data_IF_032043801748
#
_entry.id   IF_032043801748
#
_cell.length_a   1.000
_cell.length_b   1.000
_cell.length_c   1.000
_cell.angle_alpha   90.00
_cell.angle_beta   90.00
_cell.angle_gamma   90.00
#
_symmetry.space_group_name_H-M   'P 1'
#
loop_
_entity.id
_entity.type
_entity.pdbx_description
1 polymer ?
#
# COMPACT_ATOMS: atom_id res chain seq x y z
N UNK A 1 -32.03 31.58 -89.07
CA UNK A 1 -32.23 30.99 -88.16
C UNK A 1 -32.17 31.42 -86.61
N UNK A 2 -33.06 32.15 -86.28
CA UNK A 2 -32.68 33.11 -85.13
C UNK A 2 -33.17 32.64 -84.12
N UNK A 3 -32.17 32.11 -83.14
CA UNK A 3 -33.10 31.61 -81.71
C UNK A 3 -32.98 32.59 -80.65
N UNK A 4 -33.99 32.90 -80.74
CA UNK A 4 -34.61 33.82 -79.16
C UNK A 4 -34.11 32.88 -77.89
N UNK A 5 -33.51 32.68 -76.99
CA UNK A 5 -33.61 32.24 -75.57
C UNK A 5 -34.48 33.16 -74.98
N UNK A 6 -35.58 33.00 -74.64
CA UNK A 6 -36.10 33.37 -73.43
C UNK A 6 -35.70 33.16 -72.17
N UNK A 7 -34.64 34.23 -71.24
CA UNK A 7 -34.65 34.25 -69.76
C UNK A 7 -35.67 34.32 -69.22
N UNK A 8 -36.70 32.82 -68.60
CA UNK A 8 -37.50 32.72 -67.58
C UNK A 8 -37.03 33.35 -66.24
N UNK A 9 -37.33 34.25 -65.82
CA UNK A 9 -37.16 34.67 -64.37
C UNK A 9 -37.29 33.35 -63.04
N UNK A 10 -36.77 33.09 -62.73
CA UNK A 10 -37.41 31.90 -61.81
C UNK A 10 -37.41 32.56 -60.70
N UNK A 11 -38.48 33.14 -60.26
CA UNK A 11 -38.96 33.65 -58.76
C UNK A 11 -38.29 32.63 -57.35
N UNK A 12 -37.25 32.85 -56.86
CA UNK A 12 -36.72 32.57 -55.98
C UNK A 12 -37.87 32.33 -54.54
N UNK A 13 -38.93 31.30 -54.27
CA UNK A 13 -39.63 30.98 -53.37
C UNK A 13 -39.12 30.89 -52.08
N UNK A 14 -38.52 32.13 -51.34
CA UNK A 14 -38.41 31.44 -49.84
C UNK A 14 -39.15 30.87 -48.93
N UNK A 15 -39.25 29.45 -48.52
CA UNK A 15 -39.76 28.99 -47.87
C UNK A 15 -40.58 29.89 -46.91
N UNK A 16 -41.72 29.43 -46.02
CA UNK A 16 -42.30 30.53 -45.29
C UNK A 16 -41.39 29.25 -44.26
N UNK A 17 -40.66 30.90 -43.20
CA UNK A 17 -40.64 30.31 -41.83
C UNK A 17 -41.72 29.72 -41.20
N UNK A 18 -41.19 28.15 -40.76
CA UNK A 18 -42.28 27.90 -40.29
C UNK A 18 -41.54 28.36 -38.33
N UNK A 19 -42.85 29.35 -37.95
CA UNK A 19 -42.96 29.85 -37.18
C UNK A 19 -43.16 29.11 -35.92
N UNK A 20 -42.48 28.14 -35.32
CA UNK A 20 -42.93 27.30 -34.31
C UNK A 20 -43.54 28.40 -33.02
N UNK A 21 -44.93 28.18 -32.54
CA UNK A 21 -45.33 28.97 -31.97
C UNK A 21 -44.86 28.53 -30.10
N UNK A 22 -44.94 29.24 -28.94
CA UNK A 22 -44.66 28.69 -27.80
C UNK A 22 -45.70 27.70 -27.44
N UNK A 23 -45.32 26.79 -27.02
CA UNK A 23 -45.88 25.80 -26.22
C UNK A 23 -46.13 26.11 -24.83
N UNK A 24 -47.24 25.64 -24.13
CA UNK A 24 -47.62 25.83 -22.45
C UNK A 24 -46.72 24.62 -21.70
N UNK A 25 -45.76 24.36 -20.88
CA UNK A 25 -45.09 23.29 -20.20
C UNK A 25 -45.80 23.10 -18.95
N UNK A 26 -46.25 24.68 -18.55
CA UNK A 26 -46.96 23.69 -17.31
C UNK A 26 -47.26 24.96 -16.40
N UNK A 27 -48.18 25.13 -15.30
CA UNK A 27 -47.94 25.39 -14.07
C UNK A 27 -47.04 25.38 -13.19
N UNK A 28 -46.78 26.87 -12.68
CA UNK A 28 -45.61 26.81 -11.57
C UNK A 28 -47.05 27.74 -10.14
N UNK A 29 -46.66 27.20 -9.27
CA UNK A 29 -47.51 27.98 -7.93
C UNK A 29 -46.36 27.82 -6.79
N UNK A 30 -46.17 29.28 -6.11
CA UNK A 30 -45.73 29.49 -5.14
C UNK A 30 -46.28 29.66 -3.49
N UNK A 31 -45.65 29.33 -2.79
CA UNK A 31 -46.13 29.12 -1.28
C UNK A 31 -45.03 30.08 -0.14
N UNK A 32 -45.32 30.25 0.89
CA UNK A 32 -44.79 30.79 1.31
C UNK A 32 -43.68 29.78 2.65
N UNK A 33 -44.74 28.81 2.81
CA UNK A 33 -44.25 27.89 3.88
C UNK A 33 -43.96 26.21 3.71
N UNK A 34 -43.56 25.71 4.08
CA UNK A 34 -43.11 23.86 4.05
C UNK A 34 -44.64 23.16 3.84
N UNK A 35 -45.04 23.47 4.51
CA UNK A 35 -47.27 23.19 5.55
C UNK A 35 -47.96 23.51 4.24
N UNK A 36 -48.29 24.46 4.08
CA UNK A 36 -48.63 24.66 2.97
C UNK A 36 -48.49 24.27 1.60
N UNK A 37 -47.44 23.82 1.50
CA UNK A 37 -47.15 23.12 -0.12
C UNK A 37 -46.89 21.66 0.52
N UNK A 38 -46.77 21.46 1.89
CA UNK A 38 -47.11 20.05 1.85
C UNK A 38 -48.60 19.28 1.62
N UNK A 39 -49.34 20.06 2.07
CA UNK A 39 -50.79 20.36 2.38
C UNK A 39 -51.02 19.86 0.53
N UNK A 40 -50.58 20.93 -0.13
CA UNK A 40 -50.87 20.83 -1.45
C UNK A 40 -50.44 19.60 -2.15
N UNK A 41 -49.03 19.51 -2.18
CA UNK A 41 -48.65 17.82 -2.44
C UNK A 41 -49.45 16.76 -2.38
N UNK A 42 -50.25 17.26 -1.00
CA UNK A 42 -51.44 15.63 -0.35
C UNK A 42 -51.90 15.37 -1.67
N UNK A 43 -52.62 16.71 -1.55
CA UNK A 43 -54.14 17.41 -2.35
C UNK A 43 -53.75 17.29 -4.05
N UNK A 44 -52.40 17.56 -4.48
CA UNK A 44 -51.87 16.84 -6.12
C UNK A 44 -52.59 15.57 -5.97
N UNK A 45 -51.43 14.51 -5.21
CA UNK A 45 -51.05 13.45 -5.47
C UNK A 45 -52.47 12.79 -5.16
N UNK A 46 -53.27 12.87 -4.48
CA UNK A 46 -54.74 12.50 -4.07
C UNK A 46 -55.68 12.49 -5.44
N UNK A 47 -55.26 13.82 -5.96
CA UNK A 47 -56.05 14.39 -7.60
C UNK A 47 -55.73 13.42 -8.35
N UNK A 48 -54.68 13.04 -8.62
CA UNK A 48 -53.93 11.66 -9.92
C UNK A 48 -53.47 12.48 -10.66
N UNK A 49 -52.77 13.29 -10.54
CA UNK A 49 -51.67 13.78 -11.14
C UNK A 49 -50.22 12.85 -10.87
N UNK A 50 -49.50 12.99 -11.94
CA UNK A 50 -48.32 12.00 -11.95
C UNK A 50 -46.86 12.44 -12.71
N UNK A 51 -47.15 13.62 -13.48
CA UNK A 51 -46.29 14.59 -14.18
C UNK A 51 -46.02 15.81 -13.31
N UNK A 52 -45.49 15.81 -11.91
CA UNK A 52 -45.38 17.08 -11.12
C UNK A 52 -44.28 17.24 -10.46
N UNK A 53 -43.89 18.26 -9.42
CA UNK A 53 -42.80 18.43 -8.85
C UNK A 53 -42.51 19.46 -7.94
N UNK A 54 -41.80 19.69 -6.83
CA UNK A 54 -41.93 20.22 -6.19
C UNK A 54 -40.10 20.86 -5.69
N UNK A 55 -40.07 22.29 -5.84
CA UNK A 55 -38.91 22.94 -5.48
C UNK A 55 -38.81 23.09 -4.10
N UNK A 56 -37.63 22.80 -3.23
CA UNK A 56 -37.57 23.57 -2.21
C UNK A 56 -36.04 23.99 -1.64
N UNK A 57 -35.90 25.03 -0.71
CA UNK A 57 -34.39 25.54 -1.00
C UNK A 57 -33.75 24.36 0.08
N UNK A 58 -34.45 23.86 0.79
CA UNK A 58 -33.85 22.71 1.66
C UNK A 58 -34.70 21.30 1.73
N UNK A 59 -34.70 20.07 2.28
CA UNK A 59 -35.44 19.09 1.95
C UNK A 59 -36.53 19.15 3.46
N UNK A 60 -37.23 18.84 3.43
CA UNK A 60 -38.49 19.20 3.69
C UNK A 60 -39.01 17.82 4.27
N UNK A 61 -39.04 17.13 5.29
CA UNK A 61 -39.08 15.91 5.95
C UNK A 61 -40.30 15.70 5.73
N UNK A 62 -41.53 14.67 4.92
CA UNK A 62 -42.30 13.81 4.67
C UNK A 62 -42.95 14.68 3.30
N UNK A 63 -42.22 15.23 2.37
CA UNK A 63 -42.52 15.60 0.98
C UNK A 63 -42.65 14.41 0.10
N UNK A 64 -41.87 13.74 0.84
CA UNK A 64 -41.60 11.89 -0.37
C UNK A 64 -43.00 11.42 -0.34
N UNK A 65 -43.66 11.21 0.86
CA UNK A 65 -44.89 10.48 1.15
C UNK A 65 -45.83 11.50 0.43
N UNK A 66 -46.05 12.89 0.97
CA UNK A 66 -47.22 13.86 0.79
C UNK A 66 -46.73 13.69 -0.69
N UNK A 67 -45.64 13.43 -1.44
CA UNK A 67 -45.89 13.90 -3.32
C UNK A 67 -46.62 12.07 -3.39
N UNK A 68 -46.48 10.90 -3.07
CA UNK A 68 -46.07 9.63 -2.90
C UNK A 68 -45.27 9.31 -3.63
N UNK A 69 -43.74 9.84 -3.80
CA UNK A 69 -42.66 9.07 -4.85
C UNK A 69 -42.14 7.79 -3.67
N UNK A 70 -41.78 6.67 -4.56
CA UNK A 70 -41.46 5.78 -4.98
C UNK A 70 -39.68 5.93 -4.54
N UNK A 71 -39.24 4.74 -3.69
CA UNK A 71 -38.14 4.68 -3.32
C UNK A 71 -36.84 4.57 -4.53
N UNK A 72 -35.74 5.31 -4.32
CA UNK A 72 -35.06 5.45 -5.42
C UNK A 72 -33.63 3.97 -5.40
N UNK A 73 -33.68 3.71 -6.96
CA UNK A 73 -33.06 2.37 -7.14
C UNK A 73 -31.22 2.70 -7.03
N UNK A 74 -31.25 3.70 -6.66
CA UNK A 74 -29.74 4.17 -6.50
C UNK A 74 -29.08 3.38 -5.56
N UNK A 75 -29.72 2.71 -4.43
CA UNK A 75 -28.83 1.89 -3.12
C UNK A 75 -28.43 0.57 -3.94
N UNK A 76 -29.44 0.40 -5.03
CA UNK A 76 -28.71 -1.14 -5.47
C UNK A 76 -28.39 -0.91 -6.85
N UNK A 77 -27.98 0.35 -7.47
CA UNK A 77 -27.10 0.35 -8.00
C UNK A 77 -25.34 0.81 -7.33
N UNK A 78 -25.68 1.40 -6.27
CA UNK A 78 -24.43 1.83 -5.63
C UNK A 78 -23.81 0.50 -4.76
N UNK A 79 -24.50 -0.49 -4.31
CA UNK A 79 -24.48 -1.82 -4.16
C UNK A 79 -23.51 -3.05 -5.32
N UNK A 80 -24.07 -2.62 -6.51
CA UNK A 80 -23.74 -3.54 -7.70
C UNK A 80 -22.14 -2.64 -7.67
N UNK A 81 -22.10 -1.50 -8.13
CA UNK A 81 -20.76 -0.77 -8.08
C UNK A 81 -19.66 -1.31 -6.76
N UNK A 82 -20.01 -1.25 -5.76
CA UNK A 82 -19.60 -1.89 -4.65
C UNK A 82 -18.44 -3.35 -4.85
N UNK A 83 -19.82 -4.17 -5.03
CA UNK A 83 -19.53 -5.76 -5.02
C UNK A 83 -18.64 -5.94 -6.67
N UNK A 84 -18.40 -5.15 -7.56
CA UNK A 84 -18.31 -4.87 -8.90
C UNK A 84 -16.59 -4.92 -8.57
N UNK A 85 -16.52 -3.50 -7.29
CA UNK A 85 -14.88 -3.31 -6.73
C UNK A 85 -14.35 -4.31 -6.04
N UNK A 86 -14.91 -4.90 -5.26
CA UNK A 86 -14.39 -6.07 -4.37
C UNK A 86 -13.86 -6.76 -4.94
N UNK A 87 -15.10 -7.49 -5.98
CA UNK A 87 -14.52 -8.47 -7.24
C UNK A 87 -13.13 -8.49 -7.91
N UNK A 88 -13.70 -7.18 -8.21
CA UNK A 88 -12.24 -6.65 -9.24
C UNK A 88 -10.84 -6.32 -8.16
N UNK A 89 -10.56 -6.20 -7.20
CA UNK A 89 -9.37 -6.04 -6.31
C UNK A 89 -9.09 -7.35 -5.71
N UNK A 90 -9.89 -8.41 -5.22
CA UNK A 90 -10.10 -9.87 -4.99
C UNK A 90 -9.03 -10.61 -6.62
N UNK A 91 -9.89 -10.44 -7.30
CA UNK A 91 -8.92 -10.86 -8.86
C UNK A 91 -7.78 -10.59 -9.62
N UNK A 92 -8.00 -9.32 -9.12
CA UNK A 92 -6.68 -8.34 -10.10
C UNK A 92 -5.39 -9.05 -8.92
N UNK A 93 -5.55 -9.05 -7.59
CA UNK A 93 -4.56 -9.05 -6.61
C UNK A 93 -4.16 -10.81 -6.67
N UNK A 94 -5.55 -11.40 -6.78
CA UNK A 94 -4.87 -13.22 -7.33
C UNK A 94 -4.18 -13.35 -8.16
N UNK A 95 -4.48 -12.61 -9.36
CA UNK A 95 -3.99 -12.71 -10.68
C UNK A 95 -2.38 -12.64 -10.41
N UNK A 96 -1.84 -11.03 -10.15
CA UNK A 96 -1.18 -10.59 -9.63
C UNK A 96 0.14 -11.23 -9.18
N UNK A 97 -0.48 -11.39 -8.11
CA UNK A 97 0.81 -12.41 -6.97
C UNK A 97 0.38 -13.73 -7.00
N UNK A 98 -0.53 -14.80 -7.66
CA UNK A 98 -0.35 -16.18 -8.10
C UNK A 98 -0.66 -16.22 -8.72
N UNK A 99 -0.72 -15.93 -10.61
CA UNK A 99 -0.45 -16.37 -11.67
C UNK A 99 0.65 -15.71 -12.68
N UNK A 100 0.46 -14.71 -12.30
CA UNK A 100 0.99 -13.44 -13.77
C UNK A 100 2.75 -13.33 -13.34
N UNK A 101 2.85 -12.81 -12.27
CA UNK A 101 4.55 -12.99 -11.58
C UNK A 101 4.47 -13.50 -9.95
N UNK A 102 4.48 -15.15 -9.53
CA UNK A 102 4.36 -15.10 -8.03
C UNK A 102 6.00 -15.03 -7.74
N UNK A 103 5.82 -14.58 -6.96
CA UNK A 103 6.85 -13.71 -6.11
C UNK A 103 7.04 -14.07 -4.54
N UNK A 104 7.68 -14.63 -3.69
CA UNK A 104 7.69 -15.50 -2.84
C UNK A 104 8.75 -14.71 -1.85
N UNK A 105 7.53 -13.41 -1.18
CA UNK A 105 7.89 -12.29 -0.47
C UNK A 105 7.58 -12.62 0.99
N UNK A 106 8.61 -13.15 1.97
CA UNK A 106 8.60 -12.93 3.30
C UNK A 106 8.05 -14.52 3.67
N UNK A 107 8.34 -15.08 2.91
CA UNK A 107 8.32 -16.75 3.41
C UNK A 107 6.38 -16.82 2.99
N UNK A 108 5.41 -15.85 2.75
CA UNK A 108 4.12 -15.41 2.90
C UNK A 108 3.43 -16.06 1.76
N UNK A 109 2.31 -17.38 2.00
CA UNK A 109 1.80 -18.07 0.47
C UNK A 109 1.41 -17.00 -0.03
N UNK A 110 1.44 -17.09 -1.79
CA UNK A 110 1.54 -16.33 -2.94
C UNK A 110 -0.05 -15.65 -3.37
N UNK A 111 -0.85 -16.17 -1.95
CA UNK A 111 -2.37 -15.54 -1.99
C UNK A 111 -2.66 -15.44 -0.23
N UNK A 112 -3.00 -13.96 0.22
CA UNK A 112 -3.05 -13.80 1.31
C UNK A 112 -4.08 -13.03 1.61
N UNK A 113 -5.34 -13.30 1.67
CA UNK A 113 -6.80 -12.75 1.82
C UNK A 113 -6.38 -11.38 3.37
N UNK A 114 -5.96 -11.79 4.34
CA UNK A 114 -5.79 -10.78 5.19
C UNK A 114 -5.25 -9.48 4.38
N UNK A 115 -3.83 -9.55 3.64
CA UNK A 115 -3.37 -8.98 2.74
C UNK A 115 -3.81 -8.02 2.06
N UNK A 116 -5.28 -8.53 1.46
CA UNK A 116 -5.68 -8.19 0.57
C UNK A 116 -7.10 -7.30 0.83
N UNK A 117 -7.44 -7.49 2.12
CA UNK A 117 -8.76 -6.67 2.44
C UNK A 117 -8.42 -5.41 2.73
N UNK A 118 -7.29 -4.54 2.58
CA UNK A 118 -7.03 -2.92 2.38
C UNK A 118 -7.90 -2.95 1.30
N UNK A 119 -7.06 -3.74 -0.14
CA UNK A 119 -7.32 -3.24 -1.08
C UNK A 119 -8.78 -3.46 -1.72
N UNK A 120 -9.04 -4.57 -1.27
CA UNK A 120 -10.36 -4.89 -1.90
C UNK A 120 -11.40 -3.95 -1.15
N UNK A 121 -11.46 -3.52 0.57
CA UNK A 121 -12.17 -2.21 1.00
C UNK A 121 -12.14 -1.08 0.07
N UNK A 122 -10.92 -0.40 -0.07
CA UNK A 122 -11.12 0.78 -0.78
C UNK A 122 -11.05 0.92 -2.20
N UNK A 123 -11.14 -0.36 -2.92
CA UNK A 123 -11.81 -0.26 -4.30
C UNK A 123 -13.66 -0.45 -4.19
N UNK A 124 -14.10 -1.10 -3.27
CA UNK A 124 -15.21 -0.99 -3.32
C UNK A 124 -15.65 -0.26 -2.67
N UNK A 125 -15.12 0.87 -1.71
CA UNK A 125 -16.03 1.94 -1.43
C UNK A 125 -15.65 2.97 -2.44
N UNK A 126 -14.37 3.25 -3.11
CA UNK A 126 -14.39 3.42 -4.14
C UNK A 126 -15.44 3.70 -5.64
N UNK A 127 -15.75 2.47 -5.90
CA UNK A 127 -16.64 1.97 -6.58
C UNK A 127 -18.05 2.20 -6.43
N UNK A 128 -18.46 1.69 -5.38
CA UNK A 128 -19.68 2.30 -4.60
C UNK A 128 -19.55 4.03 -4.55
N UNK A 129 -18.70 4.52 -4.53
CA UNK A 129 -18.60 6.64 -4.01
C UNK A 129 -18.94 6.88 -5.65
N UNK A 130 -18.48 6.19 -6.83
CA UNK A 130 -18.35 6.48 -7.65
C UNK A 130 -20.52 6.32 -8.42
N UNK A 131 -20.76 4.69 -8.43
CA UNK A 131 -21.81 4.62 -8.34
C UNK A 131 -23.21 5.20 -7.85
N UNK A 132 -22.91 6.12 -6.80
CA UNK A 132 -24.05 6.82 -5.91
C UNK A 132 -23.64 8.47 -6.34
N UNK A 133 -22.35 9.17 -6.87
CA UNK A 133 -22.42 10.22 -7.20
C UNK A 133 -23.11 10.43 -9.11
N UNK A 134 -22.33 9.42 -9.44
CA UNK A 134 -22.83 9.46 -10.86
C UNK A 134 -24.25 8.73 -11.27
N UNK A 135 -24.80 8.24 -10.28
CA UNK A 135 -26.00 7.46 -10.31
C UNK A 135 -26.54 8.49 -10.37
N UNK A 136 -26.74 9.31 -8.75
CA UNK A 136 -27.78 10.14 -8.16
C UNK A 136 -27.50 11.51 -9.63
N UNK A 137 -26.51 11.63 -10.10
CA UNK A 137 -26.60 12.46 -10.99
C UNK A 137 -27.33 12.50 -12.36
N UNK A 138 -27.37 10.99 -13.37
CA UNK A 138 -27.67 10.32 -14.12
C UNK A 138 -29.71 10.16 -13.49
N UNK A 139 -30.14 9.66 -12.58
CA UNK A 139 -31.40 9.45 -12.22
C UNK A 139 -31.90 11.08 -12.32
N UNK A 140 -31.34 12.01 -11.98
CA UNK A 140 -31.84 13.56 -11.59
C UNK A 140 -30.96 13.78 -12.98
N UNK A 141 -30.83 13.15 -13.81
CA UNK A 141 -30.88 14.25 -15.03
C UNK A 141 -29.66 15.25 -15.23
N UNK A 142 -28.86 15.09 -14.46
CA UNK A 142 -27.88 16.54 -14.05
C UNK A 142 -26.44 15.69 -14.94
N UNK A 143 -25.55 16.34 -15.81
CA UNK A 143 -25.89 18.04 -15.56
C UNK A 143 -27.20 18.76 -16.45
N UNK A 144 -28.14 19.52 -16.04
CA UNK A 144 -29.39 20.00 -16.62
C UNK A 144 -28.94 21.10 -16.49
N UNK A 145 -28.02 21.70 -17.58
CA UNK A 145 -28.04 23.02 -17.68
C UNK A 145 -29.14 24.39 -17.85
N UNK A 146 -30.34 23.94 -18.51
CA UNK A 146 -31.22 24.41 -18.66
C UNK A 146 -32.69 24.02 -18.40
N UNK A 147 -33.66 24.77 -17.81
CA UNK A 147 -34.81 24.22 -17.42
C UNK A 147 -35.78 25.96 -17.58
N UNK A 148 -36.87 25.31 -18.60
CA UNK A 148 -37.28 26.70 -18.36
C UNK A 148 -38.31 27.32 -17.22
N UNK A 149 -38.25 26.86 -16.26
CA UNK A 149 -38.51 27.12 -15.27
C UNK A 149 -37.59 28.00 -14.37
N UNK A 150 -36.64 28.42 -14.81
CA UNK A 150 -35.39 29.23 -14.50
C UNK A 150 -35.86 30.72 -14.78
N UNK A 151 -36.53 30.68 -15.24
CA UNK A 151 -37.10 32.39 -16.10
C UNK A 151 -37.90 32.98 -15.69
N UNK A 152 -38.50 32.37 -14.75
CA UNK A 152 -39.75 32.86 -13.57
C UNK A 152 -38.62 33.61 -12.61
N UNK A 153 -39.19 35.16 -12.97
CA UNK A 153 -38.79 35.87 -11.44
C UNK A 153 -38.92 35.08 -10.27
N UNK A 154 -40.21 34.74 -10.21
CA UNK A 154 -40.48 34.18 -8.65
C UNK A 154 -39.47 33.21 -8.56
N UNK A 155 -39.79 32.28 -9.36
CA UNK A 155 -38.71 30.96 -9.00
C UNK A 155 -37.12 31.21 -8.84
N UNK A 156 -36.37 32.19 -8.88
CA UNK A 156 -35.62 32.78 -8.28
C UNK A 156 -35.33 32.96 -7.06
N UNK A 157 -36.89 32.54 -5.89
CA UNK A 157 -36.26 32.78 -4.81
C UNK A 157 -36.63 31.15 -4.30
N UNK A 158 -36.59 30.35 -5.02
CA UNK A 158 -36.93 28.72 -4.66
C UNK A 158 -35.58 28.08 -4.60
N UNK A 159 -34.44 28.79 -3.86
CA UNK A 159 -33.45 28.47 -3.37
C UNK A 159 -32.81 29.33 -2.04
N UNK A 160 -33.61 30.10 -2.06
CA UNK A 160 -33.76 30.84 -0.79
C UNK A 160 -34.50 30.87 0.56
N UNK A 161 -35.92 31.55 -0.15
CA UNK A 161 -37.15 31.57 1.01
C UNK A 161 -38.53 30.93 0.35
N UNK A 162 -38.96 30.68 -0.89
CA UNK A 162 -39.91 30.27 -1.12
C UNK A 162 -39.78 28.74 -1.47
N UNK A 163 -41.14 28.74 -1.74
CA UNK A 163 -41.43 26.47 -2.03
C UNK A 163 -42.19 26.76 -3.16
N UNK A 164 -41.99 25.87 -4.30
CA UNK A 164 -42.63 25.80 -5.32
C UNK A 164 -43.52 24.58 -5.82
N UNK A 165 -44.84 24.61 -6.83
CA UNK A 165 -44.94 23.18 -7.01
C UNK A 165 -45.35 23.69 -8.54
N UNK A 166 -44.53 22.63 -9.38
CA UNK A 166 -44.69 22.65 -11.36
C UNK A 166 -45.62 21.45 -11.45
N UNK A 167 -46.94 21.82 -12.50
CA UNK A 167 -47.93 20.48 -12.44
C UNK A 167 -46.93 21.07 -14.25
N UNK A 168 -46.76 19.84 -14.65
CA UNK A 168 -46.24 19.42 -16.23
C UNK A 168 -47.30 19.62 -17.06
N UNK A 169 -47.82 20.26 -17.99
CA UNK A 169 -48.67 19.88 -19.38
C UNK A 169 -48.81 18.60 -19.91
N UNK A 170 -47.98 17.32 -20.00
CA UNK A 170 -47.65 16.70 -20.94
C UNK A 170 -48.26 16.05 -19.72
N UNK A 171 -48.60 15.84 -18.49
CA UNK A 171 -49.58 14.90 -17.68
C UNK A 171 -50.92 14.42 -18.22
N UNK A 172 -51.28 13.22 -18.76
CA UNK A 172 -52.60 12.96 -19.24
C UNK A 172 -53.17 13.53 -18.80
N UNK A 173 -53.67 13.95 -17.94
CA UNK A 173 -55.04 14.80 -16.40
C UNK A 173 -54.58 16.10 -16.98
N UNK A 174 -53.45 17.06 -17.52
CA UNK A 174 -53.46 17.90 -17.28
C UNK A 174 -54.51 18.96 -18.46
N UNK A 175 -55.13 19.88 -17.95
CA UNK A 175 -55.66 20.50 -18.59
C UNK A 175 -55.76 22.14 -18.63
N UNK A 176 -55.42 23.12 -19.01
CA UNK A 176 -55.37 24.49 -18.97
C UNK A 176 -56.33 24.90 -18.02
N UNK A 177 -57.74 24.96 -18.14
CA UNK A 177 -59.02 25.21 -17.41
C UNK A 177 -58.99 24.33 -15.88
N UNK A 178 -58.53 23.10 -16.33
CA UNK A 178 -59.60 22.51 -15.04
C UNK A 178 -58.21 22.39 -14.10
N UNK A 179 -57.13 22.74 -14.18
CA UNK A 179 -55.99 22.12 -13.94
C UNK A 179 -55.06 23.98 -13.40
N UNK A 180 -56.11 24.91 -13.47
CA UNK A 180 -55.51 26.21 -12.98
C UNK A 180 -56.44 26.60 -12.12
N UNK A 181 -57.55 26.19 -12.46
CA UNK A 181 -58.54 26.33 -11.46
C UNK A 181 -58.17 25.30 -9.95
N UNK A 182 -57.77 23.93 -10.69
CA UNK A 182 -57.33 22.94 -9.55
C UNK A 182 -55.89 23.95 -8.99
N UNK A 183 -54.99 24.34 -9.33
CA UNK A 183 -53.94 25.14 -8.88
C UNK A 183 -54.30 26.32 -7.87
N UNK A 184 -54.77 27.30 -8.18
CA UNK A 184 -55.61 28.10 -7.55
C UNK A 184 -56.75 27.56 -5.97
N UNK A 185 -57.50 26.32 -6.70
CA UNK A 185 -58.21 25.78 -4.77
C UNK A 185 -56.53 25.52 -4.10
N UNK A 186 -55.79 25.31 -4.26
CA UNK A 186 -54.52 24.90 -2.95
C UNK A 186 -53.94 26.17 -2.17
N UNK A 187 -54.71 27.54 -2.76
CA UNK A 187 -54.17 28.37 -1.72
C UNK A 187 -52.87 29.14 -2.26
N UNK A 188 -52.42 28.94 -3.37
CA UNK A 188 -50.83 29.44 -3.33
C UNK A 188 -50.70 31.09 -2.94
N UNK A 189 -49.69 31.64 -3.32
CA UNK A 189 -49.06 32.86 -3.14
C UNK A 189 -49.28 33.52 -4.24
N UNK A 190 -48.65 32.90 -5.48
CA UNK A 190 -48.71 33.07 -6.68
C UNK A 190 -48.83 32.27 -7.70
N UNK A 191 -49.38 32.13 -8.96
CA UNK A 191 -49.43 31.29 -9.97
C UNK A 191 -49.49 32.11 -11.11
N UNK A 192 -48.26 31.02 -11.71
CA UNK A 192 -47.82 31.43 -13.28
C UNK A 192 -47.61 30.64 -14.06
N UNK A 193 -47.74 30.40 -15.42
CA UNK A 193 -47.50 29.97 -16.44
C UNK A 193 -46.11 29.90 -17.10
N UNK A 194 -45.79 28.52 -17.29
CA UNK A 194 -45.03 28.64 -18.13
C UNK A 194 -44.51 28.15 -19.66
N UNK A 195 -43.57 28.55 -20.31
CA UNK A 195 -43.51 28.15 -21.56
C UNK A 195 -42.14 28.00 -22.46
N UNK A 196 -42.51 27.30 -23.14
CA UNK A 196 -41.79 26.61 -24.37
C UNK A 196 -40.68 27.54 -24.82
N UNK A 197 -39.49 27.53 -25.08
CA UNK A 197 -38.73 28.50 -26.07
C UNK A 197 -38.91 28.43 -27.38
N UNK A 198 -39.11 29.35 -28.40
CA UNK A 198 -38.87 29.17 -29.79
C UNK A 198 -37.94 28.85 -30.39
N UNK A 199 -36.44 28.42 -29.65
CA UNK A 199 -35.07 28.20 -29.81
C UNK A 199 -34.65 27.42 -28.94
N UNK A 200 -33.66 26.29 -29.24
CA UNK A 200 -33.51 25.49 -28.46
C UNK A 200 -32.15 26.30 -27.28
N UNK A 201 -31.94 25.89 -26.70
CA UNK A 201 -30.74 26.69 -26.12
C UNK A 201 -29.39 25.82 -26.36
N UNK A 202 -28.82 26.15 -26.94
CA UNK A 202 -27.31 26.19 -27.51
C UNK A 202 -26.29 26.48 -26.17
N UNK A 203 -25.47 25.21 -26.50
CA UNK A 203 -24.28 25.23 -25.40
C UNK A 203 -23.67 26.56 -25.46
N UNK A 204 -22.60 27.41 -25.24
CA UNK A 204 -21.96 28.94 -25.20
C UNK A 204 -20.93 28.41 -25.90
N UNK A 205 -20.21 28.61 -26.93
CA UNK A 205 -18.98 28.28 -27.61
C UNK A 205 -17.95 28.06 -26.59
N UNK A 206 -18.06 29.66 -26.41
CA UNK A 206 -16.75 29.56 -24.44
C UNK A 206 -16.19 28.07 -23.99
N UNK A 207 -17.78 27.71 -23.70
CA UNK A 207 -17.45 26.65 -22.43
C UNK A 207 -17.36 25.15 -23.34
N UNK A 208 -18.08 25.31 -24.81
CA UNK A 208 -17.59 23.99 -25.70
C UNK A 208 -16.37 23.71 -26.04
N UNK A 209 -15.92 24.83 -26.06
CA UNK A 209 -14.43 25.33 -26.21
C UNK A 209 -13.31 24.54 -25.45
N UNK A 210 -13.99 25.51 -24.15
CA UNK A 210 -13.35 24.63 -22.63
C UNK A 210 -13.46 23.24 -22.50
N UNK A 211 -14.72 22.70 -22.69
CA UNK A 211 -14.68 21.20 -22.47
C UNK A 211 -13.69 20.59 -23.32
N UNK A 212 -13.44 21.01 -24.66
CA UNK A 212 -12.92 20.40 -25.60
C UNK A 212 -11.44 20.51 -25.07
N UNK A 213 -10.91 21.85 -24.69
CA UNK A 213 -9.63 21.55 -24.72
C UNK A 213 -8.90 20.83 -22.53
N UNK A 214 -10.09 20.59 -22.36
CA UNK A 214 -10.00 19.61 -20.85
C UNK A 214 -10.04 18.29 -21.44
N UNK A 215 -10.74 18.11 -22.32
CA UNK A 215 -10.86 16.80 -22.56
C UNK A 215 -9.13 16.21 -23.44
N UNK A 216 -8.69 16.96 -24.36
CA UNK A 216 -7.44 16.68 -24.93
C UNK A 216 -6.10 17.03 -23.29
N UNK A 217 -6.53 18.17 -22.44
CA UNK A 217 -5.46 18.03 -21.59
C UNK A 217 -5.21 16.61 -20.95
N UNK A 218 -6.59 16.25 -20.43
CA UNK A 218 -6.87 15.05 -19.80
C UNK A 218 -6.26 13.56 -20.18
N UNK A 219 -6.21 13.76 -21.92
CA UNK A 219 -4.99 12.87 -22.16
C UNK A 219 -3.37 12.83 -22.52
N UNK A 220 -3.18 13.94 -22.13
CA UNK A 220 -1.30 14.36 -21.64
C UNK A 220 -1.34 13.61 -20.71
N UNK A 221 -1.63 13.21 -19.63
CA UNK A 221 -1.10 12.31 -18.45
C UNK A 221 -0.72 10.56 -19.08
N UNK A 222 -1.68 10.37 -20.13
CA UNK A 222 -1.98 8.93 -20.90
C UNK A 222 -0.84 8.67 -21.83
N UNK A 223 -1.15 9.83 -22.40
CA UNK A 223 -0.06 9.82 -23.86
C UNK A 223 1.60 10.24 -23.10
N UNK A 224 1.43 10.59 -21.73
CA UNK A 224 2.88 10.66 -21.63
C UNK A 224 3.58 9.36 -20.70
N UNK A 225 2.73 8.63 -20.19
CA UNK A 225 2.52 7.24 -19.61
C UNK A 225 3.05 6.57 -20.61
N UNK A 226 2.17 6.83 -21.97
CA UNK A 226 2.89 5.60 -22.92
C UNK A 226 3.68 5.67 -23.18
N UNK A 227 4.29 6.60 -23.70
CA UNK A 227 5.58 7.57 -24.07
C UNK A 227 6.79 7.28 -23.21
N UNK A 228 6.32 7.31 -21.51
CA UNK A 228 7.73 6.64 -21.13
C UNK A 228 7.42 5.43 -20.70
N UNK A 229 6.71 4.72 -21.08
CA UNK A 229 6.49 3.15 -20.93
C UNK A 229 7.72 2.43 -22.02
N UNK A 230 7.75 3.08 -22.67
CA UNK A 230 9.00 2.47 -23.80
C UNK A 230 10.42 3.52 -23.73
N UNK A 231 10.95 3.78 -22.87
CA UNK A 231 11.86 4.64 -22.70
C UNK A 231 12.55 4.00 -21.24
N UNK A 232 13.77 3.96 -21.13
CA UNK A 232 14.61 3.51 -20.07
C UNK A 232 15.92 4.69 -19.46
N UNK A 233 15.55 5.33 -18.12
CA UNK A 233 16.61 5.86 -17.92
C UNK A 233 16.85 6.03 -16.50
N UNK A 234 18.10 6.14 -15.77
CA UNK A 234 18.32 5.98 -14.80
C UNK A 234 18.56 7.00 -13.65
N UNK A 235 17.59 8.44 -13.89
CA UNK A 235 17.13 9.06 -13.43
C UNK A 235 15.41 9.21 -13.04
N UNK A 236 15.04 9.42 -11.70
CA UNK A 236 13.42 9.70 -11.57
C UNK A 236 13.05 10.84 -12.37
N UNK A 237 12.59 10.45 -13.25
CA UNK A 237 11.71 11.61 -13.97
C UNK A 237 10.78 12.60 -13.73
N UNK A 238 10.35 12.23 -12.78
CA UNK A 238 9.37 13.11 -12.60
C UNK A 238 8.55 13.17 -10.60
N UNK A 239 8.89 14.06 -10.03
CA UNK A 239 8.86 14.01 -8.38
C UNK A 239 7.51 14.54 -7.88
N UNK A 240 6.36 14.14 -8.04
CA UNK A 240 5.77 14.59 -7.64
C UNK A 240 5.16 14.73 -5.83
N UNK A 241 5.73 14.20 -5.02
CA UNK A 241 5.69 14.28 -3.60
C UNK A 241 7.06 14.80 -3.07
N UNK A 242 8.13 15.94 -2.72
CA UNK A 242 8.95 16.12 -2.44
C UNK A 242 9.29 15.24 -0.68
N UNK A 243 7.83 15.80 -0.24
CA UNK A 243 8.08 15.96 1.02
C UNK A 243 8.28 14.60 1.67
N UNK A 244 8.37 13.66 1.08
CA UNK A 244 9.01 11.63 1.85
C UNK A 244 10.00 11.85 1.44
N UNK A 245 10.64 12.05 -0.04
CA UNK A 245 12.15 11.67 -0.63
C UNK A 245 13.41 12.66 0.40
N UNK A 246 12.68 14.02 0.15
CA UNK A 246 13.66 15.16 0.23
C UNK A 246 12.83 15.91 1.43
N UNK A 247 13.55 15.22 2.84
CA UNK A 247 13.11 15.35 4.28
C UNK A 247 14.61 16.25 4.53
N UNK A 248 14.23 17.07 5.20
CA UNK A 248 15.40 18.07 6.01
C UNK A 248 15.81 17.19 7.23
N UNK A 249 17.05 16.63 6.66
CA UNK A 249 17.43 15.17 7.60
C UNK A 249 19.23 16.09 7.70
N UNK A 250 19.99 15.74 9.01
CA UNK A 250 21.10 16.37 9.15
C UNK A 250 21.60 15.38 8.78
N UNK A 251 22.95 14.59 8.06
CA UNK A 251 23.46 13.95 7.25
C UNK A 251 25.22 13.75 8.68
N UNK A 252 25.56 12.64 8.16
CA UNK A 252 26.75 12.24 9.19
C UNK A 252 27.97 12.92 8.25
N UNK A 253 28.83 13.30 8.71
CA UNK A 253 30.45 13.96 8.59
C UNK A 253 29.59 15.44 7.88
N UNK A 254 28.45 16.45 8.08
CA UNK A 254 27.98 17.73 7.64
C UNK A 254 27.74 18.51 9.16
N UNK A 255 28.13 20.23 8.37
CA UNK A 255 27.96 21.27 9.43
C UNK A 255 26.56 21.84 9.41
N UNK A 256 25.94 22.00 10.77
CA UNK A 256 25.34 22.94 10.80
C UNK A 256 25.58 24.11 12.12
N UNK A 257 24.90 25.08 12.10
CA UNK A 257 24.76 26.13 13.15
C UNK A 257 24.06 25.66 14.27
N UNK A 258 22.96 24.72 14.40
CA UNK A 258 22.35 24.58 15.75
C UNK A 258 23.10 23.93 16.91
N UNK A 259 24.12 23.75 16.87
CA UNK A 259 24.57 22.78 17.61
C UNK A 259 26.36 23.62 18.27
N UNK A 260 26.73 24.27 19.38
CA UNK A 260 27.62 24.77 19.55
C UNK A 260 29.52 24.50 18.69
N UNK A 261 28.90 23.68 18.29
CA UNK A 261 30.26 22.36 17.73
C UNK A 261 30.80 22.56 15.89
N UNK A 262 29.26 23.01 15.86
CA UNK A 262 29.61 22.78 14.01
C UNK A 262 29.06 21.62 13.74
N UNK A 263 28.53 20.66 14.12
CA UNK A 263 28.24 19.06 13.77
C UNK A 263 27.16 18.61 13.48
N UNK A 264 27.05 18.37 12.38
CA UNK A 264 25.37 17.79 12.27
C UNK A 264 25.46 16.18 13.01
N UNK A 265 26.46 15.63 13.10
CA UNK A 265 26.81 14.24 13.74
C UNK A 265 27.59 14.56 15.06
N UNK A 266 26.49 13.97 15.83
CA UNK A 266 27.20 14.23 17.58
C UNK A 266 28.31 13.37 17.99
N UNK A 267 29.38 13.46 18.65
CA UNK A 267 30.31 12.35 18.90
C UNK A 267 29.42 11.83 20.01
N UNK A 268 29.92 10.67 20.40
CA UNK A 268 30.05 9.53 21.61
C UNK A 268 30.40 10.62 22.24
N UNK A 269 29.04 10.17 23.79
CA UNK A 269 29.39 11.26 24.69
C UNK A 269 30.70 10.18 25.52
N UNK A 270 31.72 11.17 25.97
CA UNK A 270 32.86 10.28 26.96
C UNK A 270 32.09 9.97 28.04
N UNK A 271 32.72 8.56 28.15
CA UNK A 271 31.98 7.56 29.57
C UNK A 271 30.49 6.91 29.21
N UNK A 272 29.92 7.17 27.87
CA UNK A 272 28.80 6.45 27.74
C UNK A 272 28.87 5.23 26.91
N UNK A 273 27.90 4.22 27.56
CA UNK A 273 28.14 3.11 26.11
C UNK A 273 27.11 2.60 25.51
N UNK A 274 26.86 2.56 24.52
CA UNK A 274 25.30 2.57 24.19
C UNK A 274 24.78 1.67 24.41
N UNK A 275 22.79 1.48 24.68
CA UNK A 275 22.46 0.65 25.81
C UNK A 275 22.41 -0.68 24.86
N UNK A 276 22.85 -1.69 25.93
CA UNK A 276 23.20 -3.16 24.97
C UNK A 276 24.65 -3.13 24.64
N UNK A 277 25.44 -2.57 24.60
CA UNK A 277 26.69 -2.58 24.33
C UNK A 277 27.25 -2.56 25.95
N UNK A 278 27.30 -2.55 26.92
CA UNK A 278 28.03 -2.51 27.70
C UNK A 278 28.22 -4.44 28.00
N UNK A 279 29.48 -4.71 28.24
CA UNK A 279 30.43 -5.65 28.70
C UNK A 279 30.87 -5.59 29.44
N UNK A 280 30.31 -6.43 30.48
CA UNK A 280 31.51 -6.32 32.34
C UNK A 280 32.71 -7.45 31.59
N UNK A 281 33.70 -6.60 32.57
CA UNK A 281 34.62 -7.63 32.41
C UNK A 281 35.08 -9.38 32.52
N UNK A 282 33.65 -9.78 32.30
CA UNK A 282 33.82 -11.56 32.00
C UNK A 282 34.04 -11.74 30.69
N UNK A 283 35.66 -11.54 29.99
CA UNK A 283 36.11 -12.04 29.14
C UNK A 283 36.09 -13.47 28.40
N UNK A 284 35.84 -14.44 29.51
CA UNK A 284 35.59 -15.93 28.99
C UNK A 284 34.18 -15.70 28.12
N UNK A 285 33.00 -15.12 28.58
CA UNK A 285 32.11 -14.86 27.99
C UNK A 285 31.50 -14.38 27.15
N UNK A 286 31.72 -12.80 26.99
CA UNK A 286 32.07 -12.05 25.48
C UNK A 286 32.72 -12.74 24.35
N UNK A 287 33.73 -13.32 24.72
CA UNK A 287 35.23 -12.99 23.51
C UNK A 287 35.57 -14.69 23.59
N UNK A 288 35.20 -15.74 24.70
CA UNK A 288 35.70 -17.25 24.54
C UNK A 288 36.84 -17.45 24.92
N UNK A 289 37.91 -16.56 25.42
CA UNK A 289 39.25 -16.08 25.81
C UNK A 289 39.16 -16.72 27.15
N UNK A 290 40.62 -17.23 28.00
CA UNK A 290 40.72 -17.30 29.42
C UNK A 290 41.19 -15.70 29.55
N UNK A 291 40.53 -15.83 30.80
CA UNK A 291 41.38 -14.37 31.70
C UNK A 291 42.89 -15.13 31.83
N UNK A 292 44.20 -14.53 31.31
CA UNK A 292 45.31 -14.90 31.77
C UNK A 292 45.60 -13.93 32.83
N UNK A 293 46.87 -14.11 33.82
CA UNK A 293 47.31 -13.39 34.96
C UNK A 293 47.76 -12.20 34.06
N UNK A 294 48.18 -11.29 34.62
CA UNK A 294 48.43 -9.53 34.11
C UNK A 294 49.62 -9.20 33.27
N UNK A 295 50.50 -10.45 32.99
CA UNK A 295 51.78 -10.10 32.19
C UNK A 295 51.09 -10.31 30.93
N UNK A 296 50.24 -10.91 30.47
CA UNK A 296 49.70 -11.37 28.71
C UNK A 296 48.79 -10.66 28.78
N UNK A 297 48.45 -9.82 28.40
CA UNK A 297 47.26 -8.70 27.52
C UNK A 297 46.32 -9.14 26.63
N UNK A 298 45.57 -10.19 26.50
CA UNK A 298 44.51 -10.79 25.74
C UNK A 298 43.81 -9.19 25.45
N UNK A 299 43.60 -8.87 26.60
CA UNK A 299 42.66 -7.43 26.57
C UNK A 299 42.95 -6.59 25.14
N UNK A 300 44.52 -6.19 24.74
CA UNK A 300 44.56 -5.55 23.55
C UNK A 300 44.76 -6.25 22.27
N UNK A 301 44.12 -7.91 22.10
CA UNK A 301 43.98 -8.35 20.82
C UNK A 301 41.97 -8.02 20.51
N UNK A 302 41.52 -7.94 21.63
CA UNK A 302 39.79 -7.93 21.28
C UNK A 302 39.67 -6.62 21.25
N UNK A 303 40.37 -5.44 21.97
CA UNK A 303 40.28 -4.35 21.88
C UNK A 303 40.46 -3.36 20.52
N UNK A 304 41.62 -4.11 20.09
CA UNK A 304 42.41 -2.95 18.68
C UNK A 304 41.73 -3.46 17.81
N UNK A 305 41.09 -5.22 17.44
CA UNK A 305 40.01 -5.18 16.02
C UNK A 305 38.81 -4.42 16.23
N UNK A 306 38.63 -4.24 17.35
CA UNK A 306 37.01 -3.08 17.29
C UNK A 306 37.10 -1.72 17.37
N UNK A 307 38.62 -1.56 17.56
CA UNK A 307 38.61 0.24 17.10
C UNK A 307 39.23 0.13 16.13
N UNK A 308 40.13 -0.61 15.26
CA UNK A 308 39.92 -0.26 14.06
C UNK A 308 38.77 -0.37 12.90
N UNK A 309 37.70 -1.33 13.44
CA UNK A 309 36.69 -1.35 12.32
C UNK A 309 35.83 0.31 12.57
N UNK A 310 36.17 0.43 13.37
CA UNK A 310 35.43 1.99 13.43
C UNK A 310 36.28 3.12 12.57
N UNK A 311 37.38 3.24 12.48
CA UNK A 311 38.65 4.16 11.95
C UNK A 311 38.54 4.53 10.72
N UNK A 312 38.63 2.98 10.00
CA UNK A 312 38.52 3.21 8.48
C UNK A 312 38.23 2.44 8.15
N UNK A 313 36.72 2.55 7.56
CA UNK A 313 35.99 2.21 6.41
C UNK A 313 36.60 3.24 4.88
N UNK A 314 37.96 2.60 3.95
CA UNK A 314 37.64 3.06 2.92
C UNK A 314 36.68 2.93 2.64
N UNK A 315 35.58 3.97 1.65
CA UNK A 315 34.98 4.13 0.87
C UNK A 315 35.33 2.68 -0.68
N UNK A 316 34.40 2.07 -0.74
CA UNK A 316 34.08 0.89 -1.78
C UNK A 316 35.58 0.75 -2.86
N UNK A 317 36.62 0.16 -2.02
CA UNK A 317 37.30 -0.14 -2.94
C UNK A 317 36.98 -1.88 -3.60
N UNK A 318 37.17 -1.84 -4.54
CA UNK A 318 37.23 -3.37 -5.20
C UNK A 318 38.22 -4.07 -4.65
N UNK A 319 37.94 -5.52 -4.54
CA UNK A 319 38.69 -6.46 -3.72
C UNK A 319 40.22 -6.70 -4.93
N UNK A 320 40.81 -6.13 -4.19
CA UNK A 320 42.26 -6.45 -4.93
C UNK A 320 42.06 -7.67 -4.79
N UNK A 321 42.34 -8.09 -6.21
CA UNK A 321 42.60 -9.68 -6.85
C UNK A 321 44.05 -9.83 -5.79
N UNK A 322 44.40 -10.95 -4.62
CA UNK A 322 45.72 -11.31 -3.89
C UNK A 322 45.50 -10.68 -2.72
N UNK A 323 45.12 -10.84 -1.80
CA UNK A 323 45.50 -10.85 -0.33
C UNK A 323 46.53 -12.19 -0.35
N UNK A 324 47.70 -12.10 0.17
CA UNK A 324 49.11 -12.85 -0.18
C UNK A 324 48.44 -13.87 1.08
N UNK A 325 48.26 -15.29 0.04
CA UNK A 325 48.80 -16.53 1.12
C UNK A 325 48.94 -16.62 2.20
N UNK A 326 50.01 -16.05 2.34
CA UNK A 326 51.05 -15.87 3.73
C UNK A 326 50.08 -15.31 4.63
N UNK A 327 49.67 -13.62 4.21
CA UNK A 327 48.89 -13.18 5.52
C UNK A 327 47.66 -13.82 6.22
N UNK A 328 47.22 -14.47 5.16
CA UNK A 328 46.44 -15.26 5.52
C UNK A 328 46.67 -16.45 6.69
N UNK A 329 47.82 -16.97 6.07
CA UNK A 329 48.15 -18.39 6.74
C UNK A 329 48.87 -17.90 8.08
N UNK A 330 49.16 -16.87 8.06
CA UNK A 330 49.98 -16.44 9.32
C UNK A 330 48.60 -16.05 10.37
N UNK A 331 47.44 -14.91 9.92
CA UNK A 331 46.38 -14.82 10.40
C UNK A 331 45.77 -16.02 10.85
N UNK A 332 45.72 -16.70 10.47
CA UNK A 332 45.16 -18.53 11.17
C UNK A 332 45.82 -19.50 11.97
N UNK A 333 47.14 -19.21 11.80
CA UNK A 333 48.38 -19.26 12.56
C UNK A 333 48.31 -18.51 14.13
N UNK A 334 47.73 -17.59 14.40
CA UNK A 334 47.86 -16.43 15.34
C UNK A 334 46.79 -17.13 15.97
N UNK A 335 45.26 -17.06 15.33
CA UNK A 335 43.92 -17.62 15.47
C UNK A 335 44.18 -18.77 16.49
N UNK A 336 44.68 -20.20 16.01
CA UNK A 336 45.01 -21.25 16.18
C UNK A 336 45.42 -21.08 17.80
N UNK A 337 46.73 -20.56 18.52
CA UNK A 337 46.90 -20.25 19.12
C UNK A 337 46.72 -19.52 20.53
N UNK A 338 45.42 -18.81 20.17
CA UNK A 338 44.67 -17.83 21.35
C UNK A 338 44.45 -18.50 22.51
N UNK A 339 44.42 -18.21 23.71
CA UNK A 339 44.19 -18.97 24.98
C UNK A 339 42.34 -18.95 24.94
N UNK A 340 41.62 -19.98 24.07
CA UNK A 340 40.32 -20.21 24.07
C UNK A 340 40.16 -21.01 25.57
N UNK A 341 39.01 -20.54 25.81
CA UNK A 341 38.12 -21.20 26.88
C UNK A 341 37.78 -22.79 26.55
N UNK A 342 38.25 -23.87 27.08
CA UNK A 342 37.70 -25.06 27.38
C UNK A 342 36.22 -25.86 27.69
N UNK A 343 35.84 -24.42 28.86
CA UNK A 343 34.46 -25.22 29.22
C UNK A 343 33.59 -23.93 28.85
N UNK A 344 32.44 -24.21 29.51
CA UNK A 344 31.62 -22.82 29.09
C UNK A 344 31.71 -22.02 30.37
N UNK A 345 31.45 -20.74 30.10
CA UNK A 345 31.22 -19.82 31.29
C UNK A 345 29.79 -19.44 31.65
N UNK A 346 29.30 -20.22 31.42
CA UNK A 346 27.90 -19.69 32.19
C UNK A 346 27.07 -21.58 32.48
N UNK A 347 25.89 -21.55 33.31
CA UNK A 347 25.74 -23.15 33.85
C UNK A 347 24.94 -23.35 32.73
N UNK A 348 25.49 -25.12 32.30
CA UNK A 348 24.58 -25.67 31.03
C UNK A 348 23.42 -26.77 31.91
N UNK A 349 22.51 -26.20 31.27
CA UNK A 349 20.91 -26.47 31.87
C UNK A 349 19.51 -27.08 30.63
N UNK A 350 19.42 -27.72 30.45
CA UNK A 350 18.41 -28.54 29.56
C UNK A 350 17.82 -26.93 28.84
N UNK A 351 17.03 -26.00 29.72
CA UNK A 351 17.06 -24.82 29.06
C UNK A 351 17.88 -24.18 28.32
N UNK A 352 19.09 -24.31 28.19
CA UNK A 352 20.37 -23.88 27.54
C UNK A 352 20.36 -24.71 26.01
N UNK A 353 20.02 -25.80 26.67
CA UNK A 353 20.37 -27.20 25.24
C UNK A 353 19.17 -26.45 24.37
N UNK A 354 17.76 -26.79 24.79
CA UNK A 354 16.58 -26.15 23.97
C UNK A 354 16.10 -25.08 23.26
N UNK A 355 16.96 -23.65 24.29
CA UNK A 355 17.34 -22.27 23.46
C UNK A 355 18.50 -22.42 22.38
N UNK A 356 19.88 -23.28 22.51
CA UNK A 356 20.66 -23.44 21.46
C UNK A 356 19.95 -23.99 20.38
N UNK A 357 19.21 -25.24 20.33
CA UNK A 357 18.73 -25.88 19.33
C UNK A 357 17.77 -24.99 18.42
N UNK A 358 16.69 -24.10 19.08
CA UNK A 358 15.93 -23.11 18.96
C UNK A 358 16.59 -22.15 17.69
N UNK A 359 17.59 -21.53 18.38
CA UNK A 359 18.76 -20.43 17.55
C UNK A 359 19.56 -21.13 16.63
N UNK A 360 20.43 -22.28 16.83
CA UNK A 360 20.50 -22.64 15.87
C UNK A 360 19.79 -23.34 14.50
N UNK A 361 18.58 -23.76 14.73
CA UNK A 361 17.75 -23.54 13.38
C UNK A 361 16.88 -22.45 13.19
N UNK A 362 17.13 -21.82 13.53
CA UNK A 362 16.98 -19.83 12.42
C UNK A 362 18.58 -19.68 12.11
N UNK A 363 19.69 -19.89 12.85
CA UNK A 363 20.13 -18.85 12.33
C UNK A 363 21.28 -19.84 11.54
N UNK A 364 21.73 -21.45 12.02
CA UNK A 364 22.81 -21.96 11.48
C UNK A 364 22.31 -23.08 10.31
N UNK A 365 21.27 -23.64 11.10
CA UNK A 365 20.60 -24.91 10.05
C UNK A 365 20.77 -24.41 8.43
N UNK A 366 20.55 -22.91 7.91
CA UNK A 366 20.05 -22.89 6.67
C UNK A 366 21.62 -22.93 5.70
N UNK A 367 22.55 -22.91 6.25
CA UNK A 367 23.54 -23.33 5.28
C UNK A 367 24.33 -24.54 5.99
N UNK A 368 24.33 -25.25 7.47
CA UNK A 368 24.62 -26.76 7.81
C UNK A 368 24.31 -27.48 8.27
N UNK A 369 22.85 -27.38 7.31
CA UNK A 369 21.72 -28.59 8.11
C UNK A 369 21.58 -28.95 9.36
N UNK A 370 20.58 -29.48 9.33
CA UNK A 370 19.74 -29.75 10.83
C UNK A 370 20.62 -30.74 11.65
N UNK A 371 21.21 -31.70 10.99
CA UNK A 371 22.17 -32.63 11.63
C UNK A 371 23.89 -32.38 11.39
N UNK A 372 24.47 -30.83 10.95
CA UNK A 372 25.52 -30.59 10.98
C UNK A 372 26.29 -30.84 9.76
N UNK A 373 26.05 -31.57 9.13
CA UNK A 373 27.02 -31.81 7.70
C UNK A 373 26.99 -30.84 7.20
N UNK A 374 26.89 -29.30 6.61
CA UNK A 374 27.13 -28.58 5.95
C UNK A 374 26.60 -28.80 4.40
N UNK A 375 25.27 -29.57 4.60
CA UNK A 375 23.89 -29.61 3.71
C UNK A 375 23.08 -28.78 3.75
N UNK A 376 23.03 -27.48 4.49
CA UNK A 376 21.78 -26.78 4.62
C UNK A 376 21.52 -26.27 3.10
N UNK A 377 20.08 -26.44 3.22
CA UNK A 377 19.48 -25.57 1.82
C UNK A 377 19.97 -24.57 1.11
N UNK A 378 20.64 -23.78 1.58
CA UNK A 378 21.29 -22.28 0.85
C UNK A 378 22.95 -22.95 0.58
N UNK A 379 23.29 -23.94 0.66
CA UNK A 379 24.34 -24.78 0.64
C UNK A 379 23.73 -25.22 -0.97
N UNK A 380 23.14 -26.40 -0.89
CA UNK A 380 22.02 -27.15 -1.49
C UNK A 380 21.96 -26.39 -2.79
N UNK A 381 21.50 -25.21 -2.71
CA UNK A 381 21.23 -24.50 -4.14
C UNK A 381 22.31 -23.66 -4.33
N UNK A 382 23.37 -23.26 -3.79
CA UNK A 382 24.36 -22.83 -4.46
C UNK A 382 25.64 -23.78 -5.04
N UNK A 383 25.15 -25.21 -4.75
CA UNK A 383 26.09 -25.95 -5.10
C UNK A 383 25.32 -26.28 -6.64
N UNK A 384 24.06 -26.52 -6.58
CA UNK A 384 22.90 -26.56 -8.16
C UNK A 384 23.32 -25.84 -8.90
N UNK A 385 23.12 -23.98 -8.43
CA UNK A 385 23.55 -23.14 -8.98
C UNK A 385 24.84 -23.01 -9.81
N UNK A 386 26.18 -23.99 -9.31
CA UNK A 386 27.13 -23.90 -9.39
C UNK A 386 28.43 -22.36 -9.36
N UNK A 387 27.84 -22.16 -8.36
CA UNK A 387 28.43 -20.60 -7.61
C UNK A 387 29.58 -20.73 -7.49
N UNK A 388 30.65 -20.65 -8.16
CA UNK A 388 31.93 -20.19 -8.34
C UNK A 388 32.79 -19.77 -7.12
N UNK A 389 31.89 -18.58 -6.64
CA UNK A 389 32.81 -18.46 -5.04
C UNK A 389 32.33 -18.73 -3.79
N UNK A 390 31.27 -20.02 -3.72
CA UNK A 390 30.76 -21.10 -2.60
C UNK A 390 31.95 -22.04 -2.19
N UNK A 391 32.00 -22.00 -0.71
CA UNK A 391 32.66 -22.89 -0.20
C UNK A 391 31.95 -23.77 0.97
N UNK A 392 31.57 -24.77 0.59
CA UNK A 392 31.01 -25.48 1.59
C UNK A 392 31.32 -25.39 2.87
N UNK A 393 30.44 -25.31 3.75
CA UNK A 393 30.11 -24.96 5.44
C UNK A 393 31.10 -26.86 5.79
N UNK A 394 31.95 -26.28 6.51
CA UNK A 394 32.79 -27.24 6.90
C UNK A 394 31.94 -28.55 7.87
N UNK A 395 31.76 -29.44 8.06
CA UNK A 395 31.00 -30.75 8.32
C UNK A 395 31.22 -30.52 10.09
N UNK A 396 30.47 -30.29 11.01
CA UNK A 396 30.86 -30.45 12.67
C UNK A 396 31.33 -31.41 13.29
N UNK A 397 30.91 -32.38 12.67
CA UNK A 397 31.62 -33.94 13.04
C UNK A 397 32.84 -34.73 12.49
N UNK A 398 33.63 -33.38 11.20
CA UNK A 398 35.15 -33.90 11.12
C UNK A 398 36.03 -33.40 12.50
N UNK A 399 37.21 -34.24 12.57
CA UNK A 399 37.71 -33.89 13.61
C UNK A 399 38.66 -32.41 13.56
N UNK A 400 38.93 -31.76 13.00
CA UNK A 400 39.38 -30.32 12.85
C UNK A 400 38.51 -29.33 13.72
N UNK A 401 36.96 -29.87 13.60
CA UNK A 401 35.91 -29.21 13.83
C UNK A 401 35.34 -29.78 15.59
N UNK A 402 35.76 -30.79 15.78
CA UNK A 402 35.16 -31.79 17.18
C UNK A 402 36.60 -31.35 17.81
N UNK A 403 37.47 -31.26 17.75
CA UNK A 403 39.18 -30.86 18.70
C UNK A 403 38.48 -29.22 19.02
N UNK A 404 37.75 -28.51 18.66
CA UNK A 404 38.14 -27.21 18.63
C UNK A 404 37.19 -26.62 19.67
N UNK A 405 38.03 -25.99 21.51
CA UNK A 405 38.01 -25.05 22.24
C UNK A 405 36.33 -24.73 21.98
N UNK A 406 35.54 -24.64 22.84
CA UNK A 406 34.27 -23.74 22.80
C UNK A 406 34.47 -22.18 22.51
N UNK A 407 35.51 -21.61 23.02
CA UNK A 407 35.65 -20.79 23.16
C UNK A 407 35.95 -20.20 21.43
N UNK A 408 36.48 -20.73 20.93
CA UNK A 408 37.00 -21.14 19.34
C UNK A 408 35.39 -20.88 18.53
N UNK A 409 34.98 -21.82 18.73
CA UNK A 409 33.23 -22.28 17.94
C UNK A 409 32.50 -20.68 18.54
N UNK A 410 32.24 -20.63 19.66
CA UNK A 410 31.94 -18.92 19.75
C UNK A 410 32.65 -18.02 19.26
N UNK A 411 34.00 -17.83 18.92
CA UNK A 411 34.34 -16.46 18.26
C UNK A 411 33.98 -16.71 16.56
N UNK A 412 33.95 -18.15 16.09
CA UNK A 412 33.92 -18.09 14.75
C UNK A 412 32.34 -17.84 14.56
N UNK A 413 30.84 -18.01 15.59
CA UNK A 413 29.76 -17.67 15.36
C UNK A 413 29.82 -16.24 15.65
N UNK A 414 30.76 -15.46 16.45
CA UNK A 414 30.90 -13.95 16.56
C UNK A 414 31.63 -13.44 15.29
N UNK A 415 32.29 -13.43 14.77
CA UNK A 415 33.09 -12.89 14.00
C UNK A 415 33.00 -12.99 12.43
N UNK A 416 32.26 -14.70 12.42
CA UNK A 416 32.77 -15.52 10.99
C UNK A 416 34.08 -15.88 10.93
N UNK A 417 34.37 -16.76 9.78
CA UNK A 417 35.46 -17.50 9.33
C UNK A 417 35.44 -17.30 7.72
N UNK A 418 36.26 -16.85 7.43
CA UNK A 418 36.44 -17.39 5.75
C UNK A 418 34.96 -16.50 4.89
N UNK A 419 34.44 -17.49 4.44
CA UNK A 419 33.01 -17.08 3.61
C UNK A 419 31.59 -16.77 4.78
N UNK A 420 31.56 -17.59 5.77
CA UNK A 420 30.99 -17.26 7.04
C UNK A 420 30.66 -16.21 7.49
N UNK A 421 29.82 -15.45 7.51
CA UNK A 421 29.45 -14.34 7.98
C UNK A 421 29.76 -14.15 9.67
N UNK A 422 29.80 -12.72 9.93
CA UNK A 422 29.63 -12.90 11.59
C UNK A 422 28.13 -12.69 11.62
N UNK A 423 28.10 -12.95 13.43
CA UNK A 423 26.65 -12.95 13.60
C UNK A 423 26.21 -12.67 14.83
N UNK A 424 27.55 -12.56 15.32
CA UNK A 424 27.64 -10.86 16.46
C UNK A 424 26.43 -9.97 16.78
N UNK A 425 26.65 -9.39 15.42
CA UNK A 425 25.18 -8.16 15.66
C UNK A 425 24.00 -8.66 15.81
N UNK A 426 23.64 -9.92 15.25
CA UNK A 426 22.06 -11.01 15.18
C UNK A 426 21.79 -11.80 16.31
N UNK A 427 22.86 -11.87 17.34
CA UNK A 427 22.93 -13.26 17.89
C UNK A 427 23.60 -12.63 19.52
N UNK A 428 22.86 -12.67 20.76
CA UNK A 428 23.22 -12.05 22.03
C UNK A 428 24.53 -13.23 22.30
N UNK A 429 25.52 -12.78 22.88
CA UNK A 429 26.56 -13.89 23.72
C UNK A 429 26.01 -15.21 24.51
N UNK A 430 24.82 -15.00 25.49
CA UNK A 430 24.00 -15.98 25.55
C UNK A 430 23.45 -16.91 24.98
N UNK A 431 23.03 -16.61 23.35
CA UNK A 431 22.54 -17.16 22.65
C UNK A 431 23.09 -17.83 21.38
N UNK A 432 24.25 -17.80 21.34
CA UNK A 432 26.12 -18.23 20.90
C UNK A 432 26.50 -19.26 21.89
N UNK A 433 26.78 -18.66 23.06
CA UNK A 433 27.16 -19.97 23.95
C UNK A 433 26.17 -21.11 24.00
N UNK A 434 24.75 -20.93 23.50
CA UNK A 434 23.60 -21.95 23.50
C UNK A 434 23.86 -22.56 22.25
N UNK A 435 23.82 -22.03 21.38
CA UNK A 435 24.64 -22.38 19.73
C UNK A 435 25.54 -23.44 19.99
N UNK A 436 26.53 -22.97 20.82
CA UNK A 436 27.66 -23.70 20.86
C UNK A 436 27.51 -25.30 21.34
N UNK A 437 27.09 -25.30 22.83
CA UNK A 437 26.24 -26.17 23.56
C UNK A 437 25.55 -27.16 22.92
N UNK A 438 24.52 -26.51 21.64
CA UNK A 438 24.23 -27.45 20.71
C UNK A 438 24.86 -28.29 19.78
N UNK A 439 25.55 -27.46 19.26
CA UNK A 439 27.01 -27.91 18.49
C UNK A 439 27.54 -29.26 19.12
N UNK A 440 28.02 -28.53 19.99
CA UNK A 440 28.68 -30.11 21.12
C UNK A 440 27.62 -31.40 20.79
N UNK A 441 26.42 -31.12 21.24
CA UNK A 441 25.40 -32.45 21.27
C UNK A 441 25.53 -32.82 19.76
N UNK A 442 25.34 -31.99 18.89
CA UNK A 442 25.69 -32.92 17.60
C UNK A 442 26.91 -33.96 17.24
N UNK A 443 27.86 -32.89 17.39
CA UNK A 443 29.00 -33.74 17.50
C UNK A 443 28.76 -35.23 18.42
N UNK A 444 28.91 -35.01 19.69
CA UNK A 444 28.40 -36.33 20.14
C UNK A 444 27.23 -37.21 19.66
N UNK A 445 26.10 -36.87 18.61
CA UNK A 445 25.21 -37.63 18.37
C UNK A 445 25.94 -38.73 17.46
N UNK A 446 26.73 -38.23 16.36
CA UNK A 446 27.24 -39.65 15.41
C UNK A 446 28.03 -40.46 16.12
N UNK A 447 28.34 -40.61 17.97
CA UNK A 447 29.25 -41.14 18.36
C UNK A 447 29.05 -41.77 19.77
N UNK A 448 27.82 -41.89 19.40
CA UNK A 448 27.10 -42.84 20.65
C UNK A 448 27.12 -43.90 20.63
N UNK A 449 27.79 -44.82 20.76
CA UNK A 449 27.47 -46.29 20.73
C UNK A 449 26.26 -47.04 21.00
N UNK A 450 25.50 -47.57 20.67
CA UNK A 450 24.13 -47.88 20.52
C UNK A 450 24.36 -48.93 21.76
N UNK A 451 25.34 -49.66 22.17
CA UNK A 451 25.43 -50.48 23.24
C UNK A 451 25.70 -49.93 24.89
N UNK A 452 25.56 -48.22 24.67
CA UNK A 452 26.03 -47.49 25.77
C UNK A 452 24.24 -46.77 26.03
N UNK A 453 23.90 -47.29 25.11
CA UNK A 453 21.57 -47.05 25.63
C UNK A 453 20.97 -47.97 26.00
N UNK A 454 20.86 -47.23 27.59
CA UNK A 454 19.49 -48.46 28.24
C UNK A 454 18.67 -48.68 27.23
N UNK A 455 17.49 -49.81 27.57
CA UNK A 455 16.38 -50.64 27.06
C UNK A 455 15.50 -49.43 26.77
N UNK A 456 15.27 -48.75 27.68
CA UNK A 456 14.07 -47.67 27.75
C UNK A 456 14.37 -46.69 26.68
N UNK A 457 15.41 -46.01 26.63
CA UNK A 457 15.93 -45.20 25.61
C UNK A 457 16.10 -46.17 24.42
N UNK A 458 16.54 -47.06 23.85
CA UNK A 458 16.28 -47.51 23.05
C UNK A 458 14.77 -48.22 22.58
N UNK A 459 14.05 -47.89 23.34
CA UNK A 459 12.59 -48.03 23.26
C UNK A 459 12.02 -46.79 22.54
N UNK A 460 12.45 -45.73 23.21
CA UNK A 460 11.95 -44.30 22.72
C UNK A 460 12.46 -44.17 21.53
N UNK A 461 13.38 -44.82 21.08
CA UNK A 461 14.34 -44.15 19.28
C UNK A 461 13.42 -44.84 18.76
N UNK A 462 13.04 -46.44 18.68
CA UNK A 462 11.79 -47.04 17.83
C UNK A 462 10.64 -46.71 17.56
N UNK A 463 10.53 -45.74 18.44
CA UNK A 463 8.53 -45.10 18.65
C UNK A 463 8.85 -44.06 18.12
N UNK A 464 10.16 -42.85 17.49
CA UNK A 464 9.91 -41.96 17.17
C UNK A 464 10.17 -42.01 15.48
N UNK A 465 9.93 -43.04 14.54
CA UNK A 465 9.37 -43.50 13.56
C UNK A 465 8.24 -42.50 12.56
#
# INVERSE_FOLDING_TARGET
MSMNKEIMATTIEHPAENKVEPELLGLLAEFNDPESLMEASRKVRDAGYNRWDTHTPFPVHGIDEAMGIKYTILPWIVAACGLTGGTIAISMQYWMNAVDYPFLISGKPLFSIPACIPIMFELSVLLAAFGAFFGMLGLNQLPKLYNPIFKSDAFRRATNDRFFLSMDASDPKFSEIDTGEFVKSLNPNHVEEFWSDVESPKLPRNLRLGLSLFGVLMLMPIALVAYKRSTVTDTPRIHIVPDMDFQPKLKTQNTTNIFGDGREMRPHIPGTIPRGQYKDDNIPFYYGLKVLPEDQDVITIAAQDEAKADEEKPAEAKPAEGANADAQAAAEDKLANLPWVTEFPMPVTDKMMARGKERYRIYCSVCHGLGGEGDGLVTLRAMDLQQGTWVRPASYHTDNVRKQPVGRLFHTITNGVRKMPAYGPQIPPEDRWAIVLYLKALQKSHQVDADTLTNDEKRKLRDTK
#
